data_IF_106377084762
#
_entry.id   IF_106377084762
#
_cell.length_a   1.000
_cell.length_b   1.000
_cell.length_c   1.000
_cell.angle_alpha   90.00
_cell.angle_beta   90.00
_cell.angle_gamma   90.00
#
_symmetry.space_group_name_H-M   'P 1'
#
loop_
_entity.id
_entity.type
_entity.pdbx_description
1 polymer ?
#
# COMPACT_ATOMS: atom_id res chain seq x y z
N UNK A 1 0.86 -17.56 67.07
CA UNK A 1 0.53 -18.85 65.76
C UNK A 1 1.36 -18.73 64.71
N UNK A 2 2.59 -19.13 64.89
CA UNK A 2 3.75 -19.17 64.06
C UNK A 2 4.24 -20.79 63.86
N UNK A 3 3.88 -21.10 62.37
CA UNK A 3 4.08 -22.06 61.71
C UNK A 3 4.69 -22.27 60.54
N UNK A 4 5.42 -22.01 60.04
CA UNK A 4 5.80 -22.13 58.49
C UNK A 4 6.95 -23.02 58.33
N UNK A 5 7.11 -24.33 58.50
CA UNK A 5 8.47 -24.59 57.46
C UNK A 5 8.16 -25.85 56.85
N UNK A 6 8.10 -26.25 55.70
CA UNK A 6 7.86 -27.54 54.58
C UNK A 6 8.68 -27.52 53.36
N UNK A 7 9.66 -27.57 53.49
CA UNK A 7 10.67 -27.87 52.15
C UNK A 7 10.10 -29.08 51.76
N UNK A 8 10.24 -29.47 50.40
CA UNK A 8 11.04 -30.49 49.56
C UNK A 8 10.59 -30.91 48.53
N UNK A 9 10.89 -30.35 47.33
CA UNK A 9 11.89 -31.08 46.21
C UNK A 9 11.26 -32.67 45.74
N UNK A 10 11.31 -31.98 44.57
CA UNK A 10 11.29 -32.91 43.42
C UNK A 10 10.59 -32.47 42.02
N UNK A 11 11.17 -33.19 40.88
CA UNK A 11 12.32 -33.26 40.03
C UNK A 11 11.90 -33.51 38.69
N UNK A 12 12.97 -32.93 37.78
CA UNK A 12 13.30 -33.58 36.64
C UNK A 12 12.30 -33.51 35.33
N UNK A 13 12.02 -33.12 34.42
CA UNK A 13 13.00 -33.87 33.45
C UNK A 13 12.90 -32.57 32.10
N UNK A 14 14.12 -32.59 31.60
CA UNK A 14 14.68 -32.19 30.25
C UNK A 14 14.07 -32.55 28.76
N UNK A 15 13.21 -32.72 27.90
CA UNK A 15 13.27 -33.02 26.82
C UNK A 15 13.50 -31.61 25.48
N UNK A 16 14.73 -31.94 25.36
CA UNK A 16 15.44 -31.67 23.71
C UNK A 16 14.53 -32.28 23.07
N UNK A 17 13.63 -31.67 21.53
CA UNK A 17 13.45 -31.98 20.72
C UNK A 17 13.60 -31.06 19.51
N UNK A 18 14.05 -31.69 18.24
CA UNK A 18 15.12 -31.07 17.47
C UNK A 18 14.40 -30.36 16.58
N UNK A 19 14.86 -29.76 15.85
CA UNK A 19 14.77 -28.84 14.88
C UNK A 19 14.29 -29.42 13.50
N UNK A 20 12.86 -29.10 13.23
CA UNK A 20 12.42 -29.65 11.89
C UNK A 20 13.27 -28.27 10.66
N UNK A 21 13.88 -29.08 9.68
CA UNK A 21 14.41 -28.16 8.54
C UNK A 21 13.22 -29.13 7.81
N UNK A 22 12.71 -27.53 7.08
CA UNK A 22 11.84 -27.88 5.67
C UNK A 22 12.51 -27.42 5.17
N UNK A 23 13.63 -27.48 3.89
CA UNK A 23 13.27 -28.64 2.93
C UNK A 23 12.82 -27.86 1.63
N UNK A 24 13.90 -27.52 0.79
CA UNK A 24 14.05 -26.47 -0.70
C UNK A 24 13.10 -27.32 -1.86
N UNK A 25 12.55 -26.51 -2.29
CA UNK A 25 11.69 -26.79 -3.26
C UNK A 25 12.11 -25.63 -4.34
N UNK A 26 13.00 -26.05 -5.07
CA UNK A 26 13.28 -25.41 -6.33
C UNK A 26 11.90 -25.05 -7.05
N UNK A 27 11.44 -23.65 -7.83
CA UNK A 27 10.92 -23.76 -8.67
C UNK A 27 11.61 -23.03 -9.82
N UNK A 28 11.72 -23.40 -11.26
CA UNK A 28 12.27 -23.14 -12.23
C UNK A 28 11.67 -21.54 -12.67
N UNK A 29 12.46 -21.31 -13.67
CA UNK A 29 12.23 -19.74 -14.38
C UNK A 29 10.70 -20.30 -15.43
N UNK A 30 10.26 -19.12 -15.20
CA UNK A 30 9.38 -18.17 -15.80
C UNK A 30 9.71 -16.86 -16.91
N UNK A 31 10.16 -16.77 -17.77
CA UNK A 31 10.34 -15.57 -18.88
C UNK A 31 9.20 -14.83 -18.71
N UNK A 32 9.88 -13.44 -18.02
CA UNK A 32 8.71 -11.96 -18.59
C UNK A 32 9.55 -11.84 -20.07
N UNK A 33 8.66 -11.85 -20.80
CA UNK A 33 9.06 -11.72 -22.24
C UNK A 33 8.92 -10.01 -22.36
N UNK A 34 10.46 -9.56 -22.49
CA UNK A 34 9.72 -8.56 -23.25
C UNK A 34 9.28 -7.93 -24.39
N UNK A 35 8.20 -7.44 -23.97
CA UNK A 35 7.41 -6.62 -25.04
C UNK A 35 7.60 -5.22 -24.92
N UNK A 36 8.51 -4.91 -26.51
CA UNK A 36 8.02 -3.96 -26.57
C UNK A 36 7.49 -3.91 -27.89
N UNK A 37 6.78 -2.69 -27.94
CA UNK A 37 5.74 -2.11 -29.04
C UNK A 37 6.06 -0.83 -28.68
N UNK A 38 6.62 -0.57 -30.03
CA UNK A 38 6.71 0.19 -30.67
C UNK A 38 5.99 0.08 -31.61
N UNK A 39 4.83 0.97 -32.04
CA UNK A 39 4.08 1.20 -32.88
C UNK A 39 3.64 2.79 -33.09
N UNK A 40 4.41 3.99 -34.12
CA UNK A 40 4.04 4.59 -34.50
C UNK A 40 2.55 4.24 -35.83
N UNK A 41 1.79 5.22 -35.23
CA UNK A 41 0.72 5.35 -36.38
C UNK A 41 -0.34 6.55 -36.42
N UNK A 42 0.12 8.05 -37.18
CA UNK A 42 -0.71 8.73 -37.59
C UNK A 42 -2.18 8.25 -37.73
N UNK A 43 -3.22 9.05 -37.65
CA UNK A 43 -4.64 8.70 -38.26
C UNK A 43 -5.47 10.35 -37.56
N UNK A 44 -5.27 10.82 -38.39
CA UNK A 44 -5.83 12.06 -39.29
C UNK A 44 -6.85 12.11 -39.14
N UNK A 45 -8.00 12.57 -37.52
CA UNK A 45 -9.49 12.51 -38.38
C UNK A 45 -9.87 14.13 -38.14
N UNK A 46 -9.77 14.46 -39.12
CA UNK A 46 -10.01 15.80 -39.33
C UNK A 46 -12.28 15.72 -39.37
N UNK A 47 -12.65 16.26 -38.58
CA UNK A 47 -14.17 16.23 -38.39
C UNK A 47 -14.25 17.58 -37.99
N UNK A 48 -15.00 18.56 -39.04
CA UNK A 48 -14.98 19.82 -38.99
C UNK A 48 -16.41 19.95 -38.47
N UNK A 49 -16.38 20.38 -37.73
CA UNK A 49 -18.21 21.06 -37.39
C UNK A 49 -18.06 22.77 -37.01
N UNK A 50 -18.72 23.72 -37.64
CA UNK A 50 -19.19 24.66 -37.37
C UNK A 50 -20.29 25.03 -36.54
N UNK A 51 -20.41 25.49 -35.41
CA UNK A 51 -21.40 25.85 -34.40
C UNK A 51 -21.00 26.51 -33.73
N UNK A 52 -21.66 27.92 -34.20
CA UNK A 52 -21.54 29.63 -33.62
C UNK A 52 -22.47 30.24 -31.94
N UNK A 53 -20.97 30.33 -31.60
CA UNK A 53 -20.90 31.44 -30.20
C UNK A 53 -22.14 31.67 -29.65
N UNK A 54 -21.87 32.22 -28.69
CA UNK A 54 -22.90 33.30 -27.67
C UNK A 54 -21.79 33.79 -26.50
N UNK A 55 -21.88 34.80 -26.35
CA UNK A 55 -20.65 35.67 -25.49
C UNK A 55 -20.54 35.83 -24.45
N UNK A 56 -19.71 35.36 -23.50
CA UNK A 56 -19.21 35.85 -22.02
C UNK A 56 -17.86 36.60 -22.23
N UNK A 57 -18.26 37.72 -21.52
CA UNK A 57 -16.87 39.25 -21.78
C UNK A 57 -15.54 38.77 -20.76
N UNK A 58 -14.67 38.83 -21.75
CA UNK A 58 -13.35 39.78 -21.25
C UNK A 58 -13.12 39.57 -19.93
N UNK A 59 -11.46 38.64 -19.71
CA UNK A 59 -10.52 39.21 -18.47
C UNK A 59 -9.13 39.01 -19.24
N UNK A 60 -8.44 39.64 -19.42
CA UNK A 60 -6.98 39.59 -19.71
C UNK A 60 -6.55 39.03 -18.41
N UNK A 61 -5.88 37.79 -18.31
CA UNK A 61 -4.29 38.16 -17.77
C UNK A 61 -3.65 36.78 -18.54
N UNK A 62 -2.46 37.48 -18.72
CA UNK A 62 -1.45 37.08 -19.28
C UNK A 62 -0.83 35.38 -19.10
N UNK A 63 -0.39 34.29 -19.69
CA UNK A 63 -0.16 33.67 -19.83
C UNK A 63 1.15 32.62 -18.91
N UNK A 64 1.37 31.28 -18.74
CA UNK A 64 2.27 30.68 -18.38
C UNK A 64 1.69 29.09 -19.42
N UNK A 65 2.65 28.88 -19.91
CA UNK A 65 3.20 27.99 -20.73
C UNK A 65 3.65 27.03 -19.74
N UNK A 66 2.67 25.65 -19.29
CA UNK A 66 3.53 24.49 -18.65
C UNK A 66 2.20 23.59 -19.64
N UNK A 67 2.73 22.67 -20.55
CA UNK A 67 2.09 21.66 -20.32
C UNK A 67 2.39 20.44 -19.22
N UNK A 68 1.20 21.00 -18.73
CA UNK A 68 1.36 19.15 -17.56
C UNK A 68 0.36 18.58 -18.25
N UNK A 69 0.94 17.93 -18.55
CA UNK A 69 0.15 16.30 -19.17
C UNK A 69 -0.94 15.56 -17.93
N UNK A 70 -1.83 15.83 -18.50
CA UNK A 70 -3.05 15.65 -17.26
C UNK A 70 -3.46 14.01 -17.24
N UNK A 71 -2.43 13.57 -16.10
CA UNK A 71 -2.15 12.17 -15.86
C UNK A 71 -3.75 11.89 -15.60
N UNK A 72 -4.58 10.70 -16.13
CA UNK A 72 -6.20 10.30 -15.18
C UNK A 72 -6.33 10.39 -14.19
N UNK A 73 -5.95 11.13 -13.25
CA UNK A 73 -6.28 10.56 -11.65
C UNK A 73 -7.50 9.88 -11.94
N UNK A 74 -7.70 9.05 -12.09
CA UNK A 74 -8.75 7.95 -11.82
C UNK A 74 -9.21 7.24 -10.12
N UNK A 75 -10.35 7.39 -9.56
CA UNK A 75 -10.25 6.57 -8.25
C UNK A 75 -9.49 5.96 -8.35
N UNK A 76 -8.57 5.16 -7.11
CA UNK A 76 -8.24 4.07 -6.96
C UNK A 76 -8.96 2.51 -7.10
N UNK A 77 -8.29 1.86 -7.03
CA UNK A 77 -9.08 0.60 -7.04
C UNK A 77 -9.09 0.22 -6.12
N UNK A 78 -10.10 -0.27 -5.65
CA UNK A 78 -10.36 -0.62 -3.70
C UNK A 78 -10.70 -2.18 -4.13
N UNK A 79 -10.36 -2.98 -3.29
CA UNK A 79 -10.06 -4.17 -2.94
C UNK A 79 -10.47 -4.75 -1.93
N UNK A 80 -11.27 -6.09 -1.55
CA UNK A 80 -11.85 -6.34 -0.29
C UNK A 80 -10.73 -7.09 0.64
N UNK A 81 -10.78 -7.18 1.56
CA UNK A 81 -9.30 -8.15 2.52
C UNK A 81 -9.16 -9.04 1.87
N UNK A 82 -10.35 -10.60 1.66
CA UNK A 82 -9.94 -11.55 1.61
C UNK A 82 -8.70 -11.36 0.28
N UNK A 83 -9.40 -10.62 -0.80
CA UNK A 83 -8.95 -10.42 -2.32
C UNK A 83 -7.37 -9.99 -1.96
N UNK A 84 -7.21 -8.86 -1.05
CA UNK A 84 -5.98 -8.57 -0.84
C UNK A 84 -4.71 -9.48 0.17
N UNK A 85 -5.28 -10.38 0.93
CA UNK A 85 -4.93 -11.22 1.53
C UNK A 85 -4.15 -12.54 0.52
N UNK A 86 -4.72 -12.88 -0.45
CA UNK A 86 -4.61 -13.67 -1.59
C UNK A 86 -3.32 -13.50 -1.96
N UNK A 87 -3.42 -11.84 -2.41
CA UNK A 87 -2.36 -11.13 -3.32
C UNK A 87 -1.04 -10.75 -2.31
N UNK A 88 -1.07 -10.50 -0.86
CA UNK A 88 0.06 -10.50 -0.03
C UNK A 88 0.50 -11.95 0.01
N UNK A 89 -0.24 -13.11 0.02
CA UNK A 89 0.25 -14.61 0.16
C UNK A 89 1.25 -15.12 -1.57
N UNK A 90 0.36 -13.93 -2.51
CA UNK A 90 1.35 -14.23 -4.16
C UNK A 90 2.47 -13.41 -3.72
N UNK A 91 3.12 -12.67 -2.41
CA UNK A 91 3.60 -11.69 -2.35
C UNK A 91 4.14 -10.65 -3.48
N UNK A 92 3.28 -9.94 -3.73
CA UNK A 92 2.52 -8.53 -3.49
C UNK A 92 3.15 -7.43 -2.66
N UNK A 93 3.21 -6.46 -2.49
CA UNK A 93 3.56 -5.07 -1.84
C UNK A 93 2.85 -4.86 -0.81
N UNK A 94 2.75 -5.08 0.35
CA UNK A 94 1.81 -4.33 1.30
C UNK A 94 2.38 -3.13 1.90
N UNK A 95 1.98 -1.63 1.54
CA UNK A 95 2.01 -0.72 2.24
C UNK A 95 1.37 -0.69 3.23
N UNK A 96 1.61 -0.31 4.62
CA UNK A 96 0.51 0.27 5.70
C UNK A 96 0.61 1.39 6.12
N UNK A 97 0.01 1.93 6.26
CA UNK A 97 0.33 3.81 5.70
C UNK A 97 -0.24 4.15 7.69
N UNK A 98 -0.30 2.93 8.25
CA UNK A 98 -0.71 3.41 9.84
C UNK A 98 0.42 3.99 10.93
N UNK A 99 0.14 4.37 11.71
CA UNK A 99 1.54 5.34 12.76
C UNK A 99 2.00 3.52 12.96
N UNK A 100 3.50 3.59 13.18
CA UNK A 100 4.41 2.69 13.71
C UNK A 100 4.19 2.18 15.55
N UNK A 101 3.25 3.18 15.94
CA UNK A 101 2.63 2.46 17.29
C UNK A 101 2.04 1.00 16.92
N UNK A 102 1.11 1.54 15.95
CA UNK A 102 -0.44 0.42 15.26
C UNK A 102 0.42 -0.65 14.72
N UNK A 103 1.63 -0.28 14.07
CA UNK A 103 2.24 -1.62 13.41
C UNK A 103 2.81 -2.45 13.87
N UNK A 104 3.74 -2.00 15.18
CA UNK A 104 3.91 -2.80 16.16
C UNK A 104 3.65 -3.18 16.95
N UNK A 105 1.86 -3.42 17.07
CA UNK A 105 0.79 -3.69 17.79
C UNK A 105 0.54 -5.10 17.18
N UNK A 106 0.73 -5.15 15.95
CA UNK A 106 0.10 -6.47 15.13
C UNK A 106 -0.34 -5.48 13.29
N UNK A 107 0.35 -6.60 12.35
CA UNK A 107 0.19 -6.13 11.20
C UNK A 107 0.50 -7.67 10.00
N UNK A 108 0.11 -7.13 8.83
CA UNK A 108 -0.10 -8.21 7.95
C UNK A 108 1.09 -9.03 7.70
N UNK A 109 1.47 -10.04 7.68
CA UNK A 109 2.72 -10.56 6.86
C UNK A 109 3.55 -9.87 5.95
N UNK A 110 4.52 -9.50 5.78
CA UNK A 110 5.69 -8.81 4.98
C UNK A 110 4.72 -7.32 4.83
N UNK A 111 4.09 -6.64 5.16
CA UNK A 111 3.75 -5.43 5.94
C UNK A 111 5.04 -4.56 5.42
N UNK A 112 5.34 -3.24 4.88
CA UNK A 112 6.02 -2.35 4.60
C UNK A 112 5.45 -0.74 5.41
N UNK A 113 6.21 -0.76 6.82
CA UNK A 113 4.93 0.59 7.70
C UNK A 113 6.16 1.73 6.74
N UNK A 114 5.17 2.71 6.11
CA UNK A 114 5.37 4.34 6.16
C UNK A 114 4.23 4.93 6.63
N UNK A 115 4.75 5.91 7.45
CA UNK A 115 3.51 6.31 8.27
C UNK A 115 3.15 7.52 7.38
N UNK A 116 1.48 7.47 6.85
CA UNK A 116 0.97 8.58 6.11
C UNK A 116 1.00 9.95 7.30
N UNK A 117 0.80 9.64 8.70
CA UNK A 117 0.60 10.40 9.57
C UNK A 117 1.11 9.86 10.70
N UNK A 118 1.70 10.78 11.44
CA UNK A 118 2.36 10.86 12.12
C UNK A 118 1.88 11.49 13.81
N UNK A 119 1.97 11.42 14.79
CA UNK A 119 1.55 11.92 16.06
C UNK A 119 2.54 12.93 16.43
N UNK A 120 1.35 13.67 16.66
CA UNK A 120 2.90 14.76 16.90
C UNK A 120 2.00 15.43 18.28
N UNK A 121 2.96 15.71 19.04
CA UNK A 121 2.44 16.46 20.56
C UNK A 121 0.76 15.46 21.23
N UNK A 122 0.22 16.05 21.06
CA UNK A 122 -1.53 16.09 21.11
C UNK A 122 -2.50 16.21 19.87
N UNK A 123 -1.76 16.05 18.17
CA UNK A 123 -2.57 16.08 17.59
C UNK A 123 -1.86 14.86 16.35
N UNK A 124 -2.49 14.33 15.20
CA UNK A 124 -1.94 14.14 14.05
C UNK A 124 -1.69 15.00 12.90
N UNK A 125 -0.67 14.90 12.51
CA UNK A 125 0.27 15.54 11.31
C UNK A 125 0.66 14.98 10.44
N UNK A 126 -0.27 15.38 8.51
CA UNK A 126 0.71 14.60 7.92
C UNK A 126 2.02 15.02 7.51
N UNK A 127 2.73 13.49 7.18
CA UNK A 127 3.94 13.13 6.86
C UNK A 127 4.48 13.85 5.79
N UNK A 128 4.95 14.83 5.49
CA UNK A 128 5.43 15.53 4.36
C UNK A 128 6.78 14.72 3.20
N UNK A 129 7.45 13.85 4.15
CA UNK A 129 8.60 13.10 3.82
C UNK A 129 7.71 12.03 3.02
N UNK A 130 6.47 11.31 3.33
CA UNK A 130 5.58 10.04 2.64
C UNK A 130 6.38 9.73 1.51
N UNK A 131 6.23 10.95 0.44
CA UNK A 131 6.65 10.66 -1.17
C UNK A 131 7.74 9.82 -1.56
N UNK A 132 8.88 10.84 -0.37
CA UNK A 132 10.11 10.43 -0.91
C UNK A 132 10.35 9.40 -0.06
N UNK A 133 9.41 8.77 1.14
CA UNK A 133 9.89 7.08 1.55
C UNK A 133 9.83 6.25 0.95
N UNK A 134 8.57 6.53 0.19
CA UNK A 134 7.58 5.36 -0.97
C UNK A 134 8.81 5.33 -2.23
N UNK A 135 9.19 6.50 -2.39
CA UNK A 135 10.24 6.63 -4.04
C UNK A 135 11.40 5.81 -3.53
N UNK A 136 12.27 5.59 -2.13
CA UNK A 136 13.14 5.17 -1.77
C UNK A 136 12.71 3.68 -1.69
N UNK A 137 11.68 3.03 -2.07
CA UNK A 137 11.39 1.24 -1.29
C UNK A 137 10.96 0.77 -2.73
N UNK A 138 10.01 1.40 -3.45
CA UNK A 138 9.27 0.79 -4.64
C UNK A 138 9.53 2.07 -5.85
N UNK A 139 9.34 1.29 -6.91
CA UNK A 139 9.49 1.90 -7.91
C UNK A 139 7.61 2.01 -9.02
N UNK A 140 7.48 2.92 -9.83
CA UNK A 140 6.34 3.84 -9.90
C UNK A 140 5.77 2.91 -10.96
N UNK A 141 6.30 1.64 -11.19
CA UNK A 141 5.66 0.56 -12.11
C UNK A 141 5.23 -0.33 -10.91
N UNK A 142 5.57 -0.80 -9.69
CA UNK A 142 5.17 -1.53 -9.22
C UNK A 142 3.71 -1.82 -8.61
N UNK A 143 3.47 -2.87 -8.36
CA UNK A 143 1.94 -3.07 -7.66
C UNK A 143 2.20 -2.89 -6.08
N UNK A 144 1.25 -1.67 -5.87
CA UNK A 144 1.58 -1.76 -3.80
C UNK A 144 -0.07 -2.07 -3.47
N UNK A 145 -0.43 -1.96 -2.63
CA UNK A 145 -1.15 -2.43 -1.93
C UNK A 145 -1.61 -1.75 -0.85
N UNK A 146 -2.58 -0.77 -0.61
CA UNK A 146 -2.30 1.04 0.30
C UNK A 146 -3.31 -0.46 1.55
N UNK A 147 -2.83 -0.58 2.54
CA UNK A 147 -3.83 -0.44 4.09
C UNK A 147 -3.84 0.59 4.55
N UNK A 148 -4.81 0.95 5.73
CA UNK A 148 -4.75 1.82 6.92
C UNK A 148 -5.81 1.07 8.06
N UNK A 149 -5.76 1.51 9.16
CA UNK A 149 -7.16 1.17 10.02
C UNK A 149 -8.24 0.99 9.81
N UNK A 150 -8.73 1.55 8.43
CA UNK A 150 -10.52 2.13 8.33
C UNK A 150 -10.59 1.73 7.02
N UNK A 151 -9.46 2.09 6.29
CA UNK A 151 -9.59 2.52 4.74
C UNK A 151 -9.46 3.95 4.27
N UNK A 152 -10.20 5.35 5.20
CA UNK A 152 -9.63 6.47 4.78
C UNK A 152 -8.52 7.15 4.48
N UNK A 153 -7.64 6.38 5.34
CA UNK A 153 -6.06 7.01 5.15
C UNK A 153 -5.50 6.42 3.91
N UNK A 154 -5.91 5.24 3.67
CA UNK A 154 -5.17 4.60 2.60
C UNK A 154 -6.08 5.46 1.84
N UNK A 155 -7.12 5.77 1.04
CA UNK A 155 -7.47 6.47 -0.32
C UNK A 155 -6.77 7.69 0.04
N UNK A 156 -6.09 8.66 0.92
CA UNK A 156 -5.67 9.44 0.66
C UNK A 156 -4.44 9.67 0.38
N UNK A 157 -3.75 8.30 0.80
CA UNK A 157 -2.65 8.46 0.64
C UNK A 157 -2.00 7.67 -0.91
N UNK A 158 -3.17 6.85 -1.62
CA UNK A 158 -3.02 6.52 -2.77
C UNK A 158 -3.92 7.33 -3.55
N UNK A 159 -4.92 8.20 -3.65
CA UNK A 159 -4.98 9.65 -4.47
C UNK A 159 -3.29 10.16 -4.18
N UNK A 160 -2.93 10.50 -3.74
CA UNK A 160 -1.28 11.33 -3.44
C UNK A 160 0.00 10.40 -4.31
N UNK A 161 -0.10 9.18 -3.80
CA UNK A 161 0.65 8.44 -5.00
C UNK A 161 0.01 7.98 -6.29
N UNK A 162 -0.76 7.96 -6.72
CA UNK A 162 -1.46 8.14 -8.29
C UNK A 162 -0.65 9.40 -8.62
N UNK A 163 -1.32 10.82 -8.00
CA UNK A 163 -0.71 12.10 -8.24
C UNK A 163 0.69 11.99 -8.48
N UNK A 164 1.24 11.15 -8.06
CA UNK A 164 3.16 11.43 -8.19
C UNK A 164 3.57 10.33 -9.05
N UNK A 165 2.07 9.81 -9.94
CA UNK A 165 2.57 9.18 -10.96
C UNK A 165 2.91 7.54 -10.54
N UNK A 166 2.16 6.97 -9.49
CA UNK A 166 2.01 5.28 -9.63
C UNK A 166 0.96 4.97 -10.17
N UNK A 167 1.65 3.67 -10.96
CA UNK A 167 0.35 3.23 -11.72
C UNK A 167 0.10 2.13 -11.03
N UNK A 168 0.46 1.16 -10.34
CA UNK A 168 -0.06 0.18 -10.02
C UNK A 168 -0.89 0.08 -8.36
N UNK A 169 -1.47 1.57 -7.73
CA UNK A 169 -1.93 1.42 -6.39
C UNK A 169 -3.20 0.83 -6.47
N UNK A 170 -3.62 -0.03 -5.40
CA UNK A 170 -4.20 -0.24 -5.14
C UNK A 170 -4.57 -0.19 -3.65
N UNK A 171 -6.22 0.20 -3.11
CA UNK A 171 -6.43 0.49 -1.70
C UNK A 171 -7.24 -0.99 -1.23
N UNK A 172 -7.14 -1.17 -0.05
CA UNK A 172 -7.41 -2.11 1.01
C UNK A 172 -8.91 -1.77 1.64
N UNK A 173 -10.00 -2.00 0.79
CA UNK A 173 -11.49 -2.14 1.67
C UNK A 173 -11.63 -2.70 3.05
N UNK A 174 -11.62 -1.45 3.73
CA UNK A 174 -12.08 -2.10 5.61
C UNK A 174 -10.38 -2.04 6.29
N UNK A 175 -9.45 -1.95 5.57
CA UNK A 175 -8.20 -1.85 6.16
C UNK A 175 -7.66 -3.32 7.29
N UNK A 176 -7.09 -2.76 8.31
CA UNK A 176 -6.75 -3.89 9.11
C UNK A 176 -7.85 -4.02 9.97
N UNK A 177 -8.54 -3.32 10.28
CA UNK A 177 -10.27 -3.65 11.27
C UNK A 177 -10.92 -4.65 10.19
N UNK A 178 -10.87 -4.84 9.12
CA UNK A 178 -11.50 -5.56 8.58
C UNK A 178 -10.32 -7.24 8.55
N UNK A 179 -9.34 -7.10 8.26
CA UNK A 179 -8.27 -8.08 8.40
C UNK A 179 -8.48 -9.18 9.67
N UNK A 180 -8.63 -8.03 11.22
CA UNK A 180 -8.56 -8.78 12.29
C UNK A 180 -9.91 -9.46 12.42
N UNK A 181 -10.99 -8.79 11.68
CA UNK A 181 -12.23 -9.24 12.30
C UNK A 181 -12.41 -10.55 11.15
N UNK A 182 -11.84 -10.78 9.65
CA UNK A 182 -11.68 -11.89 9.18
C UNK A 182 -10.69 -12.41 10.14
N UNK A 183 -9.91 -12.61 10.88
CA UNK A 183 -9.38 -13.83 11.40
C UNK A 183 -8.02 -14.12 10.59
N UNK A 184 -7.51 -13.63 9.99
CA UNK A 184 -6.52 -13.73 9.17
C UNK A 184 -5.09 -13.59 9.78
N UNK A 185 -3.94 -14.13 8.98
CA UNK A 185 -2.71 -14.15 9.37
C UNK A 185 -1.67 -12.87 9.94
N UNK A 186 -1.75 -12.29 11.17
CA UNK A 186 -1.16 -11.06 11.66
C UNK A 186 0.01 -11.71 12.32
N UNK A 187 0.89 -10.69 12.23
CA UNK A 187 2.42 -10.73 12.65
C UNK A 187 2.41 -9.63 13.45
N UNK A 188 3.03 -9.73 14.59
CA UNK A 188 3.65 -8.92 15.93
C UNK A 188 5.46 -8.52 15.68
#
# INVERSE_FOLDING_TARGET
>A
MTSSISSSSSSIEHTLLRPQKFGDQLINGVSSVSVKKSCLVSIRCRFNLPYRNSGYSRSRRAGVSSNAEVVSTGTPISVPVRVAHELVLAGHNYLDVRTPEEFTAGRAPGAVNIPYMLRLGSGMTKNPNFLQQVSSLFDKEDEILVGCQSGKRSLMAANDLQSAGYTGIVDIAGGYSAWTQSELTTEV
#
